data_IF_030080115584
#
_entry.id   IF_030080115584
#
_cell.length_a   1.000
_cell.length_b   1.000
_cell.length_c   1.000
_cell.angle_alpha   90.00
_cell.angle_beta   90.00
_cell.angle_gamma   90.00
#
_symmetry.space_group_name_H-M   'P 1'
#
loop_
_entity.id
_entity.type
_entity.pdbx_description
1 polymer ?
#
# COMPACT_ATOMS: atom_id res chain seq x y z
N UNK A 1 5.58 -0.82 -6.09
CA UNK A 1 5.42 0.27 -5.75
C UNK A 1 3.64 1.27 -6.29
N UNK A 2 2.88 0.54 -5.89
CA UNK A 2 1.36 0.71 -5.88
C UNK A 2 1.04 2.30 -6.34
N UNK A 3 1.58 3.31 -5.34
CA UNK A 3 1.77 4.12 -5.29
C UNK A 3 2.36 5.23 -7.03
N UNK A 4 2.99 4.86 -7.30
CA UNK A 4 3.55 5.38 -8.70
C UNK A 4 2.07 4.85 -9.59
N UNK A 5 2.01 3.53 -10.01
CA UNK A 5 0.99 3.49 -11.17
C UNK A 5 0.33 4.19 -10.32
N UNK A 6 -0.68 4.13 -9.58
CA UNK A 6 -1.69 5.04 -9.66
C UNK A 6 -1.21 6.46 -9.68
N UNK A 7 -0.52 6.90 -8.93
CA UNK A 7 0.03 8.65 -9.28
C UNK A 7 -0.12 8.79 -11.19
N UNK A 8 0.87 7.74 -12.21
CA UNK A 8 0.78 8.03 -13.24
C UNK A 8 -0.56 7.56 -13.91
N UNK A 9 -1.38 6.87 -13.70
CA UNK A 9 -2.46 6.97 -14.34
C UNK A 9 -3.20 7.99 -14.22
N UNK A 10 -3.40 8.56 -12.65
CA UNK A 10 -4.33 10.18 -12.28
C UNK A 10 -3.66 11.19 -13.59
N UNK A 11 -2.55 11.46 -13.31
CA UNK A 11 -2.13 12.77 -14.34
C UNK A 11 -1.89 12.16 -15.80
N UNK A 12 -2.26 11.02 -15.72
CA UNK A 12 -2.40 10.66 -17.57
C UNK A 12 -3.73 10.49 -18.26
N UNK A 13 -4.57 10.07 -17.02
CA UNK A 13 -5.19 9.78 -17.73
C UNK A 13 -6.92 10.25 -17.29
N UNK A 14 -8.19 10.65 -17.69
CA UNK A 14 -8.83 10.86 -16.38
C UNK A 14 -9.41 9.71 -15.62
N UNK A 15 -9.32 10.68 -14.21
CA UNK A 15 -9.44 9.98 -13.00
C UNK A 15 -11.54 9.35 -13.36
N UNK A 16 -11.84 8.00 -12.84
CA UNK A 16 -12.78 7.85 -13.15
C UNK A 16 -14.21 7.92 -12.49
N UNK A 17 -14.29 9.30 -12.51
CA UNK A 17 -15.13 10.40 -11.47
C UNK A 17 -16.85 9.33 -11.55
N UNK A 18 -17.29 9.11 -12.58
CA UNK A 18 -18.37 8.23 -12.70
C UNK A 18 -18.43 6.87 -11.80
N UNK A 19 -17.27 5.93 -11.73
CA UNK A 19 -17.36 4.84 -11.20
C UNK A 19 -17.09 5.06 -10.00
N UNK A 20 -16.31 6.34 -8.96
CA UNK A 20 -16.36 6.65 -8.06
C UNK A 20 -17.73 7.09 -7.19
N UNK A 21 -18.64 7.94 -7.73
CA UNK A 21 -19.69 8.27 -7.32
C UNK A 21 -21.19 6.79 -7.68
N UNK A 22 -20.70 5.99 -8.52
CA UNK A 22 -21.68 4.97 -8.28
C UNK A 22 -21.15 4.13 -7.29
N UNK A 23 -19.92 3.11 -7.17
CA UNK A 23 -19.32 2.48 -6.02
C UNK A 23 -19.41 3.29 -4.92
N UNK A 24 -19.23 4.21 -4.32
CA UNK A 24 -20.00 5.04 -2.84
C UNK A 24 -20.94 5.24 -2.68
N UNK A 25 -22.34 5.43 -3.84
CA UNK A 25 -23.53 6.07 -4.03
C UNK A 25 -23.84 7.57 -3.64
N UNK A 26 -22.78 8.47 -4.32
CA UNK A 26 -22.50 9.82 -3.83
C UNK A 26 -23.54 10.38 -5.24
N UNK A 27 -24.21 11.25 -4.55
CA UNK A 27 -24.71 12.24 -5.39
C UNK A 27 -24.09 13.53 -5.43
N UNK A 28 -23.56 13.52 -6.87
CA UNK A 28 -22.07 14.33 -7.42
C UNK A 28 -22.47 16.11 -7.39
N UNK A 29 -24.18 16.28 -7.28
CA UNK A 29 -24.63 17.76 -7.11
C UNK A 29 -25.00 18.06 -5.97
N UNK A 30 -24.81 17.01 -5.02
CA UNK A 30 -25.14 17.60 -3.39
C UNK A 30 -24.07 18.50 -2.90
N UNK A 31 -24.79 19.77 -2.56
CA UNK A 31 -23.97 20.75 -2.02
C UNK A 31 -22.95 20.11 -1.01
N UNK A 32 -21.87 20.67 -0.74
CA UNK A 32 -20.63 20.34 0.72
C UNK A 32 -21.58 21.11 1.70
N UNK A 33 -21.04 20.49 2.87
CA UNK A 33 -21.44 20.95 4.48
C UNK A 33 -20.36 22.38 4.55
N UNK A 34 -20.75 23.27 5.62
CA UNK A 34 -20.40 24.17 5.39
C UNK A 34 -18.98 24.13 5.76
N UNK A 35 -18.34 23.21 6.48
CA UNK A 35 -17.09 22.91 6.80
C UNK A 35 -16.31 22.73 5.75
N UNK A 36 -16.51 21.89 4.49
CA UNK A 36 -16.14 21.33 3.57
C UNK A 36 -15.97 22.45 2.27
N UNK A 37 -16.76 23.94 2.53
CA UNK A 37 -17.19 24.48 2.14
C UNK A 37 -15.69 25.66 2.55
N UNK A 38 -15.39 25.95 3.67
CA UNK A 38 -14.43 26.97 3.98
C UNK A 38 -13.36 25.95 4.13
N UNK A 39 -13.26 24.98 4.16
CA UNK A 39 -11.76 23.92 3.97
C UNK A 39 -11.20 24.45 1.70
N UNK A 40 -12.48 24.11 1.77
CA UNK A 40 -12.23 24.35 0.00
C UNK A 40 -11.46 26.11 -0.29
N UNK A 41 -12.38 27.06 0.25
CA UNK A 41 -11.94 28.31 0.63
C UNK A 41 -10.56 28.58 0.64
N UNK A 42 -10.12 27.95 1.74
CA UNK A 42 -8.86 28.31 2.84
C UNK A 42 -8.16 27.76 1.51
N UNK A 43 -7.88 26.75 1.09
CA UNK A 43 -7.35 25.96 -0.07
C UNK A 43 -7.39 27.02 -1.13
N UNK A 44 -8.16 27.76 -1.92
CA UNK A 44 -8.18 28.24 -2.90
C UNK A 44 -8.81 27.57 -3.91
N UNK A 45 -10.08 26.84 -3.28
CA UNK A 45 -10.39 26.25 -4.02
C UNK A 45 -12.07 26.63 -4.14
N UNK A 46 -12.86 27.43 -5.24
CA UNK A 46 -14.48 27.27 -5.39
C UNK A 46 -15.14 26.12 -5.65
N UNK A 47 -15.22 25.35 -4.83
CA UNK A 47 -16.27 24.05 -5.05
C UNK A 47 -17.75 24.09 -3.87
N UNK A 48 -18.59 23.80 -4.52
CA UNK A 48 -19.81 23.80 -4.03
C UNK A 48 -20.42 22.82 -3.39
N UNK A 49 -20.21 21.43 -4.72
CA UNK A 49 -20.37 19.90 -4.44
C UNK A 49 -19.12 19.14 -4.81
N UNK A 50 -19.47 17.59 -4.65
CA UNK A 50 -18.25 16.89 -4.30
C UNK A 50 -17.83 16.67 -6.01
N UNK A 51 -18.70 16.91 -7.45
CA UNK A 51 -18.62 17.20 -8.54
C UNK A 51 -17.09 18.07 -8.55
N UNK A 52 -17.32 19.15 -8.35
CA UNK A 52 -16.78 20.62 -8.34
C UNK A 52 -15.52 19.99 -7.68
N UNK A 53 -15.54 19.53 -6.46
CA UNK A 53 -13.76 19.25 -5.95
C UNK A 53 -13.11 17.89 -6.81
N UNK A 54 -14.10 16.92 -7.31
CA UNK A 54 -13.32 16.36 -8.32
C UNK A 54 -13.17 17.00 -8.78
N UNK A 55 -13.16 17.52 -10.24
CA UNK A 55 -13.32 18.67 -11.49
C UNK A 55 -11.58 19.01 -11.05
N UNK A 56 -11.76 20.23 -9.92
CA UNK A 56 -10.82 20.84 -9.27
C UNK A 56 -9.45 19.74 -8.63
N UNK A 57 -9.51 18.82 -8.72
CA UNK A 57 -8.58 17.44 -8.26
C UNK A 57 -7.63 17.11 -9.29
N UNK A 58 -9.03 16.68 -10.53
CA UNK A 58 -8.35 16.31 -11.63
C UNK A 58 -7.67 17.59 -12.28
N UNK A 59 -7.87 18.82 -12.32
CA UNK A 59 -7.58 19.25 -12.97
C UNK A 59 -5.98 19.68 -12.40
N UNK A 60 -5.88 19.76 -11.16
CA UNK A 60 -4.63 20.00 -10.34
C UNK A 60 -3.32 18.98 -10.86
N UNK A 61 -4.19 17.73 -10.47
CA UNK A 61 -3.50 16.27 -10.98
C UNK A 61 -3.12 16.69 -12.70
N UNK A 62 -3.47 17.06 -13.69
CA UNK A 62 -2.98 17.12 -15.04
C UNK A 62 -1.96 18.45 -15.28
N UNK A 63 -1.76 19.20 -14.00
CA UNK A 63 -0.37 20.21 -14.46
C UNK A 63 0.76 19.57 -13.79
N UNK A 64 0.35 18.27 -13.25
CA UNK A 64 1.48 18.16 -12.55
C UNK A 64 2.00 16.70 -13.27
N UNK A 65 3.73 16.95 -13.23
CA UNK A 65 4.13 15.87 -13.71
C UNK A 65 4.11 14.11 -13.56
N UNK A 66 4.33 13.17 -14.34
CA UNK A 66 4.64 11.94 -14.38
C UNK A 66 5.43 12.07 -12.98
N UNK A 67 5.31 10.65 -12.15
CA UNK A 67 6.94 10.45 -11.45
C UNK A 67 7.99 9.82 -12.44
N UNK A 68 9.04 10.05 -11.45
CA UNK A 68 9.99 9.22 -12.24
C UNK A 68 10.32 7.78 -12.52
N UNK A 69 10.99 7.23 -13.50
CA UNK A 69 10.41 5.76 -13.36
C UNK A 69 12.07 4.57 -12.64
N UNK A 70 12.64 5.46 -11.97
CA UNK A 70 13.52 5.36 -10.99
C UNK A 70 13.00 5.48 -9.92
N UNK A 71 12.75 4.52 -8.70
CA UNK A 71 12.03 4.73 -7.68
C UNK A 71 13.63 4.53 -6.76
N UNK A 72 13.35 5.45 -5.47
CA UNK A 72 14.85 5.65 -4.70
C UNK A 72 14.03 4.90 -3.14
N UNK A 73 14.50 4.13 -2.31
CA UNK A 73 14.25 3.70 -0.89
C UNK A 73 15.19 4.67 -0.28
N UNK A 74 14.87 5.26 1.03
CA UNK A 74 16.13 6.24 1.45
C UNK A 74 15.84 5.67 2.54
N UNK A 75 16.95 5.09 3.39
CA UNK A 75 16.72 4.36 5.16
C UNK A 75 17.70 6.20 5.99
N UNK A 76 16.63 6.47 7.04
CA UNK A 76 16.97 7.51 7.33
C UNK A 76 16.94 6.92 9.33
N UNK A 77 18.16 7.01 10.22
CA UNK A 77 17.51 7.36 11.47
C UNK A 77 16.79 7.97 11.87
N UNK A 78 15.73 7.08 13.06
CA UNK A 78 14.71 7.70 13.48
C UNK A 78 15.15 8.62 14.64
N UNK A 79 16.79 8.38 15.22
CA UNK A 79 17.11 9.55 16.17
C UNK A 79 17.34 10.77 15.57
N UNK A 80 17.77 11.17 14.55
CA UNK A 80 18.16 12.52 14.10
C UNK A 80 17.79 12.72 12.93
N UNK A 81 17.28 11.86 11.86
CA UNK A 81 16.78 11.56 10.45
C UNK A 81 18.22 11.88 9.91
N UNK A 82 18.99 11.18 9.54
CA UNK A 82 20.43 11.33 9.40
C UNK A 82 20.44 10.02 7.98
N UNK A 83 20.65 10.23 6.84
CA UNK A 83 20.79 9.50 5.80
C UNK A 83 21.56 8.64 6.16
N UNK A 84 21.40 7.15 6.35
CA UNK A 84 22.16 5.79 6.43
C UNK A 84 22.21 5.34 4.99
N UNK A 85 21.62 5.34 3.95
CA UNK A 85 21.54 4.86 2.73
C UNK A 85 20.53 4.78 1.79
N UNK A 86 20.83 5.38 0.65
CA UNK A 86 20.21 5.48 -0.62
C UNK A 86 20.00 4.16 -1.58
N UNK A 87 18.91 3.68 -1.89
CA UNK A 87 19.01 2.40 -2.99
C UNK A 87 18.49 2.94 -3.96
N UNK A 88 18.73 2.84 -5.19
CA UNK A 88 17.97 3.20 -6.92
C UNK A 88 17.07 2.04 -7.65
N UNK A 89 16.36 1.69 -7.58
CA UNK A 89 15.79 0.45 -8.42
C UNK A 89 14.70 1.10 -9.48
N UNK A 90 15.10 0.52 -10.40
CA UNK A 90 14.25 0.16 -11.63
C UNK A 90 12.51 0.08 -11.67
N UNK A 91 11.66 1.40 -11.70
CA UNK A 91 10.03 0.60 -12.04
C UNK A 91 9.03 -0.32 -13.01
N UNK A 92 9.10 -1.34 -12.42
CA UNK A 92 8.52 -2.66 -13.21
C UNK A 92 7.26 -2.32 -13.39
N UNK A 93 6.47 -1.90 -14.25
CA UNK A 93 4.85 -1.63 -14.33
C UNK A 93 4.30 -2.64 -14.75
N UNK A 94 5.07 -3.81 -15.52
CA UNK A 94 4.45 -5.34 -15.98
C UNK A 94 4.02 -5.78 -14.90
N UNK A 95 4.91 -6.10 -13.47
CA UNK A 95 5.01 -6.55 -12.49
C UNK A 95 4.18 -6.10 -11.69
N UNK A 96 4.35 -5.25 -11.40
CA UNK A 96 3.06 -4.33 -10.25
C UNK A 96 1.76 -4.80 -11.15
N UNK A 97 1.49 -4.75 -12.03
CA UNK A 97 0.03 -5.41 -12.71
C UNK A 97 -0.21 -6.29 -12.46
N UNK A 98 0.80 -7.44 -12.93
CA UNK A 98 0.55 -8.95 -12.22
C UNK A 98 0.22 -9.17 -10.93
N UNK A 99 1.02 -8.44 -10.27
CA UNK A 99 0.70 -8.72 -8.51
C UNK A 99 -0.59 -8.15 -8.16
N UNK A 100 -1.53 -6.85 -8.63
CA UNK A 100 -2.55 -6.41 -8.18
C UNK A 100 -3.26 -8.00 -8.94
N UNK A 101 -3.53 -8.01 -10.31
CA UNK A 101 -3.80 -9.03 -10.84
C UNK A 101 -4.29 -10.19 -10.01
N UNK A 102 -3.26 -10.71 -9.50
CA UNK A 102 -2.91 -11.86 -8.42
C UNK A 102 -3.85 -11.65 -7.54
N UNK A 103 -3.43 -10.72 -6.83
CA UNK A 103 -4.45 -10.26 -5.42
C UNK A 103 -6.03 -10.22 -5.69
N UNK A 104 -6.22 -9.60 -7.26
CA UNK A 104 -7.67 -9.03 -7.00
C UNK A 104 -8.46 -10.77 -7.77
N UNK A 105 -7.84 -11.37 -8.61
CA UNK A 105 -8.17 -13.12 -8.97
C UNK A 105 -8.46 -13.77 -7.04
N UNK A 106 -7.58 -13.81 -6.69
CA UNK A 106 -7.72 -14.28 -5.22
C UNK A 106 -9.23 -13.60 -4.58
N UNK A 107 -9.22 -12.38 -4.75
CA UNK A 107 -10.52 -11.49 -3.92
C UNK A 107 -11.46 -11.43 -4.16
N UNK A 108 -11.70 -11.27 -5.82
CA UNK A 108 -12.57 -12.01 -6.52
C UNK A 108 -13.19 -13.63 -6.39
N UNK A 109 -12.52 -15.01 -5.97
CA UNK A 109 -12.92 -15.94 -5.99
C UNK A 109 -12.43 -16.73 -7.56
N UNK A 110 -11.76 -15.58 -8.03
CA UNK A 110 -11.86 -16.34 -9.48
C UNK A 110 -9.89 -17.26 -8.90
N UNK A 111 -9.46 -17.30 -8.30
CA UNK A 111 -8.40 -18.18 -8.12
C UNK A 111 -8.15 -18.64 -6.43
N UNK A 112 -8.12 -19.81 -5.80
CA UNK A 112 -7.63 -20.18 -4.36
C UNK A 112 -6.42 -19.54 -4.00
N UNK A 113 -6.30 -19.61 -2.53
CA UNK A 113 -5.20 -19.64 -1.42
C UNK A 113 -4.07 -20.42 -2.37
N UNK A 114 -2.82 -20.07 -2.17
CA UNK A 114 -1.56 -20.74 -2.26
C UNK A 114 -1.10 -20.70 -0.94
N UNK A 115 0.08 -21.28 -0.81
CA UNK A 115 0.77 -21.14 -0.07
C UNK A 115 1.95 -20.20 -0.59
N UNK A 116 2.70 -19.51 0.49
CA UNK A 116 4.01 -18.82 0.37
C UNK A 116 4.72 -19.65 -0.44
N UNK A 117 6.04 -19.25 -1.25
CA UNK A 117 7.36 -19.25 -1.95
C UNK A 117 8.15 -19.75 -0.57
N UNK A 118 9.10 -20.43 -1.18
CA UNK A 118 9.93 -20.91 0.01
C UNK A 118 10.62 -19.80 0.97
N UNK A 119 10.94 -18.30 -0.01
CA UNK A 119 11.81 -17.28 0.47
C UNK A 119 10.82 -16.63 1.45
N UNK A 120 9.48 -17.22 1.56
CA UNK A 120 8.48 -16.50 2.64
C UNK A 120 8.06 -17.36 3.07
N UNK A 121 8.67 -18.80 3.73
CA UNK A 121 8.08 -19.48 4.42
C UNK A 121 8.38 -18.75 6.02
N UNK A 122 9.41 -17.94 6.29
CA UNK A 122 9.23 -17.76 7.88
C UNK A 122 8.19 -16.65 8.36
N UNK A 123 7.47 -16.47 7.17
CA UNK A 123 5.78 -15.92 7.80
C UNK A 123 4.49 -17.22 7.95
N UNK A 124 5.03 -18.36 8.01
CA UNK A 124 4.12 -19.66 8.50
C UNK A 124 5.04 -19.63 9.77
N UNK A 125 5.53 -19.46 10.74
CA UNK A 125 5.54 -18.92 12.08
C UNK A 125 4.70 -17.83 12.58
N UNK A 126 4.22 -16.96 12.14
CA UNK A 126 3.19 -16.21 12.41
C UNK A 126 1.73 -16.68 11.81
N UNK A 127 1.48 -17.50 11.04
CA UNK A 127 -0.15 -18.09 10.57
C UNK A 127 -0.58 -18.97 11.03
N UNK A 128 -1.98 -18.17 11.92
CA UNK A 128 -2.98 -19.10 12.39
C UNK A 128 -3.70 -20.30 11.77
N UNK A 129 -3.48 -20.43 10.43
CA UNK A 129 -3.63 -21.67 9.56
C UNK A 129 -2.53 -22.56 8.98
N UNK A 130 -1.33 -22.30 10.05
CA UNK A 130 -0.14 -23.30 9.69
C UNK A 130 -0.28 -25.12 9.94
N UNK A 131 -1.40 -25.07 11.25
CA UNK A 131 -1.78 -26.53 10.94
C UNK A 131 -2.46 -27.17 10.41
N UNK A 132 -3.25 -26.48 9.44
CA UNK A 132 -4.40 -27.10 7.96
C UNK A 132 -3.37 -26.16 6.79
N UNK A 133 -2.33 -25.61 6.57
CA UNK A 133 -2.01 -25.65 5.44
C UNK A 133 -0.97 -26.56 5.07
N UNK A 134 -1.00 -27.37 3.91
CA UNK A 134 -0.74 -28.64 3.30
C UNK A 134 0.62 -28.14 2.69
N UNK A 135 0.66 -27.31 2.57
CA UNK A 135 2.28 -26.78 2.03
C UNK A 135 3.09 -26.75 3.30
N UNK A 136 2.93 -26.58 4.60
CA UNK A 136 3.89 -26.33 5.99
C UNK A 136 4.42 -27.75 5.94
N UNK A 137 5.18 -27.84 5.72
CA UNK A 137 6.17 -29.32 6.49
C UNK A 137 6.47 -28.67 8.04
N UNK A 138 5.86 -28.81 8.64
CA UNK A 138 6.21 -28.77 10.07
C UNK A 138 7.74 -29.67 10.38
N UNK A 139 8.85 -29.37 10.97
CA UNK A 139 9.88 -30.35 11.36
C UNK A 139 9.35 -31.37 12.33
N UNK A 140 8.90 -32.55 11.34
CA UNK A 140 8.56 -34.04 11.79
C UNK A 140 9.69 -34.28 11.73
N UNK A 141 10.46 -34.09 12.80
CA UNK A 141 11.91 -35.40 13.00
C UNK A 141 12.83 -34.42 14.22
N UNK A 142 12.83 -32.94 15.15
CA UNK A 142 13.96 -33.69 16.33
C UNK A 142 13.29 -32.59 17.76
N UNK A 143 12.97 -34.11 18.32
CA UNK A 143 12.50 -34.28 19.63
C UNK A 143 14.08 -34.04 20.22
N UNK A 144 14.65 -32.61 19.91
CA UNK A 144 16.05 -32.53 20.65
C UNK A 144 15.33 -31.76 21.85
N UNK A 145 15.73 -32.11 23.34
CA UNK A 145 15.38 -31.49 24.48
C UNK A 145 16.21 -29.93 24.00
N UNK A 146 14.89 -28.85 24.71
CA UNK A 146 15.02 -27.79 25.11
C UNK A 146 16.15 -27.98 26.42
N UNK A 147 17.25 -27.99 25.91
CA UNK A 147 18.24 -26.93 27.23
C UNK A 147 18.42 -25.57 27.26
N UNK A 148 17.92 -24.97 27.96
CA UNK A 148 17.86 -23.86 28.36
C UNK A 148 19.00 -22.98 27.84
N UNK A 149 18.34 -21.63 27.38
CA UNK A 149 19.67 -21.13 27.12
C UNK A 149 18.97 -19.29 27.06
N UNK A 150 19.41 -18.92 28.39
CA UNK A 150 18.87 -17.80 28.56
C UNK A 150 18.97 -16.77 27.75
N UNK A 151 17.50 -16.05 27.21
CA UNK A 151 17.68 -14.74 27.29
C UNK A 151 17.53 -13.79 28.26
N UNK A 152 18.89 -13.42 28.22
CA UNK A 152 19.17 -12.42 28.75
C UNK A 152 18.59 -11.07 28.51
N UNK A 153 17.57 -10.92 29.15
CA UNK A 153 17.14 -9.34 29.09
C UNK A 153 17.73 -8.51 29.32
N UNK A 154 18.49 -7.89 28.79
CA UNK A 154 19.60 -6.41 28.78
C UNK A 154 19.69 -5.77 27.10
N UNK A 155 18.55 -5.51 26.88
CA UNK A 155 18.37 -4.27 25.76
C UNK A 155 17.34 -3.06 26.19
N UNK A 156 17.26 -2.53 27.20
CA UNK A 156 16.86 -1.57 27.88
C UNK A 156 17.51 -0.42 29.33
N UNK A 157 18.69 -0.54 29.34
CA UNK A 157 19.70 0.76 29.95
C UNK A 157 20.84 0.77 29.40
N UNK A 158 20.54 2.34 28.83
CA UNK A 158 21.94 2.93 28.61
C UNK A 158 21.89 4.56 29.22
N UNK A 159 21.85 4.72 30.36
CA UNK A 159 21.63 6.25 30.65
C UNK A 159 22.03 7.50 30.03
#
# INVERSE_FOLDING_TARGET
MCYKYLWDNLVVRDFPSKRLFEYFELNPRRNLCKDLRTACVDSGISALTIADVVICYQNMCKLLPRANDKLVLRYESQRDHSLLEEEKFVYEGSWIKNEIRICLEFWLGKREASSVDEEDQWKCGFCDFTSQCPAYIGDSGSTETLSEYDYSSDCCSVQ
#
